data_IF_641300102654
#
_entry.id   IF_641300102654
#
_cell.length_a   1.000
_cell.length_b   1.000
_cell.length_c   1.000
_cell.angle_alpha   90.00
_cell.angle_beta   90.00
_cell.angle_gamma   90.00
#
_symmetry.space_group_name_H-M   'P 1'
#
loop_
_entity.id
_entity.type
_entity.pdbx_description
1 polymer ?
#
# COMPACT_ATOMS: atom_id res chain seq x y z
N UNK A 1 -10.37 -15.53 15.88
CA UNK A 1 -11.27 -16.07 15.50
C UNK A 1 -12.44 -15.08 14.40
N UNK A 2 -13.12 -15.67 13.43
CA UNK A 2 -14.12 -15.57 12.68
C UNK A 2 -15.51 -15.49 13.65
N UNK A 3 -16.25 -13.91 13.62
CA UNK A 3 -17.15 -14.54 13.93
C UNK A 3 -18.50 -15.87 13.74
N UNK A 4 -19.00 -16.56 14.24
CA UNK A 4 -19.91 -17.37 13.58
C UNK A 4 -21.13 -16.49 12.67
N UNK A 5 -21.46 -17.42 11.65
CA UNK A 5 -22.83 -17.08 11.25
C UNK A 5 -24.01 -17.06 11.76
N UNK A 6 -25.16 -16.15 11.52
CA UNK A 6 -25.94 -15.93 12.38
C UNK A 6 -27.45 -16.47 11.50
N UNK A 7 -28.50 -16.53 12.21
CA UNK A 7 -29.31 -17.08 11.25
C UNK A 7 -30.49 -16.13 11.15
N UNK A 8 -31.37 -15.52 9.86
CA UNK A 8 -32.30 -14.83 9.96
C UNK A 8 -33.64 -16.07 10.22
N UNK A 9 -34.78 -15.02 10.38
CA UNK A 9 -35.90 -15.17 10.83
C UNK A 9 -36.43 -16.78 9.91
N UNK A 10 -36.16 -16.80 8.67
CA UNK A 10 -36.22 -18.27 8.01
C UNK A 10 -35.18 -19.37 8.23
N UNK A 11 -34.12 -19.28 9.29
CA UNK A 11 -33.46 -20.38 9.50
C UNK A 11 -32.27 -20.10 8.79
N UNK A 12 -32.22 -19.26 7.75
CA UNK A 12 -30.96 -19.08 6.65
C UNK A 12 -29.57 -18.81 7.12
N UNK A 13 -28.82 -19.09 6.97
CA UNK A 13 -27.14 -18.52 7.66
C UNK A 13 -27.13 -17.12 6.64
N UNK A 14 -27.04 -16.34 7.69
CA UNK A 14 -26.43 -14.29 7.49
C UNK A 14 -25.20 -14.42 8.15
N UNK A 15 -24.23 -13.34 7.47
CA UNK A 15 -23.46 -12.67 8.21
C UNK A 15 -23.91 -12.13 9.49
N UNK A 16 -22.63 -11.74 10.17
CA UNK A 16 -23.19 -11.10 11.65
C UNK A 16 -23.34 -9.96 11.46
N UNK A 17 -24.44 -9.15 12.28
CA UNK A 17 -24.72 -7.77 12.32
C UNK A 17 -23.43 -6.68 12.72
N UNK A 18 -23.20 -5.96 12.01
CA UNK A 18 -22.10 -4.40 12.09
C UNK A 18 -23.44 -3.21 12.74
N UNK A 19 -23.20 -3.36 14.25
CA UNK A 19 -23.51 -2.22 14.95
C UNK A 19 -22.51 -1.20 15.14
N UNK A 20 -23.69 0.05 14.80
CA UNK A 20 -23.28 0.99 15.08
C UNK A 20 -22.55 1.41 13.87
N UNK A 21 -22.58 0.60 12.59
CA UNK A 21 -21.73 1.49 11.09
C UNK A 21 -22.44 2.55 10.66
N UNK A 22 -21.44 3.39 10.75
CA UNK A 22 -21.62 4.81 9.42
C UNK A 22 -21.22 4.55 8.27
N UNK A 23 -20.75 5.43 7.52
CA UNK A 23 -20.01 5.46 6.18
C UNK A 23 -18.74 6.21 6.90
N UNK A 24 -17.43 5.74 6.76
CA UNK A 24 -16.37 5.90 7.18
C UNK A 24 -15.78 7.03 6.18
N UNK A 25 -14.74 8.44 6.63
CA UNK A 25 -14.64 9.77 6.45
C UNK A 25 -13.50 9.45 4.84
N UNK A 26 -13.31 10.20 3.61
CA UNK A 26 -12.28 10.24 2.41
C UNK A 26 -11.07 10.21 3.47
N UNK A 27 -9.73 9.91 2.41
CA UNK A 27 -8.61 9.97 2.87
C UNK A 27 -8.28 11.51 3.24
N UNK A 28 -7.69 12.26 4.02
CA UNK A 28 -7.30 13.85 4.29
C UNK A 28 -5.79 13.50 3.25
N UNK A 29 -6.09 14.78 2.60
CA UNK A 29 -4.57 15.31 1.85
C UNK A 29 -4.03 16.25 2.92
N UNK A 30 -3.39 14.99 4.17
CA UNK A 30 -2.53 15.47 5.17
C UNK A 30 -1.06 14.69 5.20
N UNK A 31 -0.03 15.19 5.47
CA UNK A 31 1.29 14.10 5.79
C UNK A 31 1.57 13.56 6.46
N UNK A 32 2.15 11.89 6.60
CA UNK A 32 2.47 11.21 7.80
C UNK A 32 3.79 10.72 8.17
N UNK A 33 3.88 11.70 8.87
CA UNK A 33 5.33 11.41 9.14
C UNK A 33 5.90 10.01 9.93
N UNK A 34 6.85 10.04 9.64
CA UNK A 34 7.53 8.63 10.68
C UNK A 34 8.90 8.86 10.64
N UNK A 35 9.94 7.90 11.00
CA UNK A 35 11.36 7.96 11.64
C UNK A 35 11.93 7.76 10.46
N UNK A 36 11.64 6.87 9.44
CA UNK A 36 12.17 6.61 8.06
C UNK A 36 11.83 7.53 6.89
N UNK A 37 10.19 7.86 7.00
CA UNK A 37 10.12 7.90 5.85
C UNK A 37 8.71 9.16 6.15
N UNK A 38 8.68 10.19 5.27
CA UNK A 38 7.37 10.92 5.39
C UNK A 38 6.06 10.49 3.84
N UNK A 39 4.98 10.15 4.26
CA UNK A 39 4.32 10.16 3.32
C UNK A 39 3.47 11.71 2.82
N UNK A 40 3.50 12.11 2.31
CA UNK A 40 2.63 13.38 1.81
C UNK A 40 1.73 13.23 0.50
N UNK A 41 0.91 14.33 0.80
CA UNK A 41 0.18 14.68 -0.41
C UNK A 41 1.19 14.84 -1.89
N UNK A 42 0.82 13.80 -3.11
CA UNK A 42 1.55 14.09 -3.94
C UNK A 42 1.37 15.58 -5.23
N UNK A 43 2.49 16.10 -4.88
CA UNK A 43 2.22 17.21 -5.64
C UNK A 43 3.02 17.66 -6.76
N UNK A 44 2.85 17.20 -7.84
CA UNK A 44 3.71 17.09 -9.07
C UNK A 44 4.80 18.33 -9.56
N UNK A 45 4.76 19.86 -8.48
CA UNK A 45 5.47 21.28 -8.60
C UNK A 45 6.60 20.41 -7.59
N UNK A 46 6.35 20.01 -6.29
CA UNK A 46 7.23 19.23 -5.90
C UNK A 46 7.98 18.19 -6.22
N UNK A 47 7.54 17.08 -6.67
CA UNK A 47 7.71 15.95 -6.45
C UNK A 47 8.10 15.09 -7.85
N UNK A 48 7.53 15.83 -8.70
CA UNK A 48 7.83 15.21 -9.97
C UNK A 48 9.59 14.85 -10.37
N UNK A 49 10.33 16.03 -10.35
CA UNK A 49 12.02 15.98 -10.67
C UNK A 49 12.33 14.62 -9.68
N UNK A 50 11.92 15.23 -8.46
CA UNK A 50 12.70 13.71 -7.58
C UNK A 50 12.76 12.61 -8.13
N UNK A 51 11.55 12.50 -8.05
CA UNK A 51 10.92 10.88 -8.53
C UNK A 51 10.83 10.42 -9.72
N UNK A 52 11.24 11.34 -10.77
CA UNK A 52 12.10 11.11 -11.92
C UNK A 52 12.76 10.78 -12.11
N UNK A 53 14.08 11.40 -11.23
CA UNK A 53 15.35 11.44 -10.86
C UNK A 53 15.67 9.76 -10.40
N UNK A 54 15.08 9.74 -8.97
CA UNK A 54 14.83 7.90 -8.51
C UNK A 54 14.43 6.81 -9.36
N UNK A 55 13.24 7.27 -10.13
CA UNK A 55 13.13 5.68 -10.75
C UNK A 55 14.32 5.54 -12.14
N UNK A 56 14.97 6.96 -12.74
CA UNK A 56 15.79 6.86 -13.74
C UNK A 56 16.75 5.92 -13.45
N UNK A 57 17.45 5.56 -12.36
CA UNK A 57 18.05 4.23 -11.87
C UNK A 57 17.91 3.00 -12.37
N UNK A 58 16.04 2.98 -12.45
CA UNK A 58 15.64 1.61 -13.27
C UNK A 58 15.88 1.60 -14.78
N UNK A 59 17.25 1.38 -15.09
CA UNK A 59 17.27 1.86 -16.68
C UNK A 59 16.72 0.81 -17.59
N UNK A 60 16.28 -0.56 -17.33
CA UNK A 60 15.86 -1.62 -17.64
C UNK A 60 14.19 -1.31 -17.71
N UNK A 61 13.73 -0.14 -16.90
CA UNK A 61 12.15 -0.19 -16.93
C UNK A 61 11.70 -1.31 -16.20
N UNK A 62 12.41 -2.20 -15.48
CA UNK A 62 10.99 -3.95 -14.89
C UNK A 62 10.37 -3.32 -13.86
N UNK A 63 10.87 -2.15 -13.20
CA UNK A 63 9.75 -1.86 -12.20
C UNK A 63 8.21 -1.44 -13.36
N UNK A 64 8.33 -1.06 -14.39
CA UNK A 64 6.81 -0.90 -14.98
C UNK A 64 6.15 -1.63 -15.88
N UNK A 65 6.93 -3.28 -15.70
CA UNK A 65 6.51 -4.38 -16.48
C UNK A 65 4.68 -4.24 -16.30
N UNK A 66 4.31 -4.56 -15.30
CA UNK A 66 2.76 -4.87 -14.10
C UNK A 66 1.95 -3.17 -14.08
N UNK A 67 2.17 -2.23 -15.00
CA UNK A 67 1.53 -1.12 -15.51
C UNK A 67 1.41 -0.76 -16.94
N UNK A 68 0.13 -0.39 -17.19
CA UNK A 68 -0.25 -0.15 -18.01
C UNK A 68 0.52 1.56 -18.34
N UNK A 69 1.22 2.42 -17.52
CA UNK A 69 2.01 3.56 -17.84
C UNK A 69 3.57 3.17 -17.93
N UNK A 70 4.35 4.24 -18.13
CA UNK A 70 5.56 3.83 -18.38
C UNK A 70 6.59 3.13 -19.23
N UNK A 71 7.96 2.40 -18.94
CA UNK A 71 8.79 3.80 -18.20
C UNK A 71 9.08 5.12 -18.97
N UNK A 72 9.08 5.99 -18.18
CA UNK A 72 9.08 7.56 -19.02
C UNK A 72 10.62 7.79 -19.03
N UNK A 73 10.86 8.36 -20.32
CA UNK A 73 12.31 8.69 -20.76
C UNK A 73 12.62 9.94 -20.51
N UNK A 74 11.64 11.25 -20.43
CA UNK A 74 11.92 12.46 -19.72
C UNK A 74 10.52 12.73 -18.96
N UNK A 75 11.11 14.21 -18.11
CA UNK A 75 10.94 14.80 -17.34
C UNK A 75 9.56 15.15 -17.37
N UNK A 76 9.50 15.87 -18.52
CA UNK A 76 7.94 16.59 -18.96
C UNK A 76 7.40 15.56 -19.33
N UNK A 77 7.18 13.98 -19.65
CA UNK A 77 5.98 13.11 -19.89
C UNK A 77 6.14 12.63 -18.57
N UNK A 78 6.89 12.54 -17.59
CA UNK A 78 6.74 11.82 -16.43
C UNK A 78 5.82 13.13 -15.42
N UNK A 79 6.19 13.84 -15.87
CA UNK A 79 5.20 15.25 -15.00
C UNK A 79 3.93 15.31 -15.44
N UNK A 80 3.43 14.97 -16.78
CA UNK A 80 2.00 15.30 -17.51
C UNK A 80 1.24 14.08 -17.04
N UNK A 81 2.13 12.90 -16.98
CA UNK A 81 1.57 11.50 -16.02
C UNK A 81 1.02 11.78 -14.81
N UNK A 82 2.15 12.53 -13.81
CA UNK A 82 1.73 12.79 -12.56
C UNK A 82 0.21 13.71 -12.48
N UNK A 83 0.34 15.06 -13.39
CA UNK A 83 -0.39 16.12 -13.29
C UNK A 83 -2.01 15.19 -13.83
N UNK A 84 -1.97 14.84 -14.41
CA UNK A 84 -2.69 13.59 -15.23
C UNK A 84 -3.63 12.60 -13.79
N UNK A 85 -2.68 12.35 -13.58
CA UNK A 85 -2.98 11.16 -12.59
C UNK A 85 -3.44 11.48 -10.85
N UNK A 86 -3.20 12.84 -10.66
CA UNK A 86 -3.06 13.81 -9.26
C UNK A 86 -4.60 14.29 -9.88
N UNK A 87 -5.17 14.84 -10.75
CA UNK A 87 -6.28 15.37 -11.28
C UNK A 87 -7.75 14.37 -10.83
N UNK A 88 -7.06 13.45 -10.79
CA UNK A 88 -8.72 12.07 -10.67
C UNK A 88 -8.94 12.10 -9.05
N UNK A 89 -10.36 12.72 -8.89
CA UNK A 89 -10.82 13.01 -7.26
C UNK A 89 -10.97 11.74 -6.84
N UNK A 90 -10.75 10.31 -6.90
CA UNK A 90 -10.91 9.29 -6.41
C UNK A 90 -9.76 8.56 -6.09
N UNK A 91 -8.19 9.12 -6.65
CA UNK A 91 -7.51 8.40 -6.52
C UNK A 91 -6.61 9.78 -5.34
N UNK A 92 -6.01 9.16 -4.41
CA UNK A 92 -5.08 10.03 -3.32
C UNK A 92 -3.71 9.64 -3.99
N UNK A 93 -2.83 10.17 -4.34
CA UNK A 93 -1.75 10.31 -4.49
C UNK A 93 -0.97 10.36 -3.44
N UNK A 94 0.25 9.69 -3.11
CA UNK A 94 1.07 10.08 -2.24
C UNK A 94 2.74 10.18 -2.49
N UNK A 95 3.69 10.88 -2.30
CA UNK A 95 5.01 10.82 -2.49
C UNK A 95 5.33 10.04 -1.43
N UNK A 96 6.26 9.37 -1.68
CA UNK A 96 7.31 8.39 -0.20
C UNK A 96 8.74 9.22 -0.58
N UNK A 97 8.65 10.22 0.99
CA UNK A 97 10.41 10.38 0.92
C UNK A 97 10.91 9.76 1.68
N UNK A 98 12.01 9.53 1.46
CA UNK A 98 12.60 8.85 2.60
C UNK A 98 13.51 10.23 2.95
N UNK A 99 13.64 10.08 4.74
CA UNK A 99 13.98 11.07 5.46
C UNK A 99 15.77 11.09 5.46
N UNK A 100 16.34 9.88 4.99
CA UNK A 100 17.60 10.35 5.41
C UNK A 100 18.04 10.63 4.12
N UNK A 101 17.54 10.15 3.33
CA UNK A 101 18.07 11.10 1.41
C UNK A 101 17.33 12.79 1.88
N UNK A 102 16.01 12.89 2.29
CA UNK A 102 15.51 14.37 2.45
C UNK A 102 14.89 14.27 1.14
N UNK A 103 14.55 13.42 0.09
CA UNK A 103 14.32 13.45 -1.34
C UNK A 103 13.00 12.48 -1.43
N UNK A 104 11.77 12.93 -2.29
CA UNK A 104 10.62 11.73 -2.87
C UNK A 104 11.16 10.76 -3.42
N UNK A 105 11.56 9.14 -3.34
CA UNK A 105 11.61 8.48 -3.95
C UNK A 105 10.61 7.29 -4.02
N UNK A 106 9.26 7.49 -4.09
CA UNK A 106 8.20 6.49 -4.39
C UNK A 106 6.77 6.78 -4.41
N UNK A 107 5.75 6.47 -4.66
CA UNK A 107 4.89 6.50 -4.97
C UNK A 107 3.42 5.62 -4.32
N UNK A 108 3.04 6.13 -3.67
CA UNK A 108 1.44 4.86 -3.26
C UNK A 108 0.08 5.71 -3.40
N UNK A 109 -0.78 5.23 -3.49
CA UNK A 109 -2.14 5.31 -4.03
C UNK A 109 -3.26 4.84 -3.12
N UNK A 110 -3.78 5.71 -2.22
CA UNK A 110 -5.35 5.23 -2.14
C UNK A 110 -6.36 5.26 -2.96
N UNK A 111 -6.80 3.96 -3.50
CA UNK A 111 -7.82 3.94 -4.40
C UNK A 111 -8.89 3.24 -4.36
N UNK A 112 -10.15 3.15 -4.99
CA UNK A 112 -11.16 1.82 -4.60
C UNK A 112 -11.85 2.37 -3.22
N UNK A 113 -11.52 3.75 -3.19
CA UNK A 113 -12.53 3.63 -1.26
C UNK A 113 -14.32 4.20 -1.55
N UNK A 114 -14.26 2.58 -1.09
CA UNK A 114 -15.75 2.75 -0.81
C UNK A 114 -16.37 3.22 1.02
N UNK A 115 -16.38 4.33 1.27
CA UNK A 115 -16.97 4.83 2.59
C UNK A 115 -18.29 3.92 3.16
N UNK A 116 -19.15 3.29 2.44
CA UNK A 116 -20.35 2.97 2.90
C UNK A 116 -19.93 1.70 3.45
N UNK A 117 -19.01 0.93 2.62
CA UNK A 117 -18.66 -0.46 3.17
C UNK A 117 -17.30 -0.30 3.91
N UNK A 118 -16.29 0.71 4.36
CA UNK A 118 -15.14 0.82 4.95
C UNK A 118 -13.59 -0.09 4.25
N UNK A 119 -14.24 0.08 2.68
CA UNK A 119 -13.21 -0.88 2.18
C UNK A 119 -12.18 0.38 1.32
N UNK A 120 -10.68 -0.10 1.52
CA UNK A 120 -10.07 0.95 0.32
C UNK A 120 -8.76 0.21 0.08
N UNK A 121 -8.16 0.47 -1.11
CA UNK A 121 -7.05 -0.32 -1.63
C UNK A 121 -5.95 0.87 -1.95
N UNK A 122 -4.64 0.04 -1.27
CA UNK A 122 -3.18 0.52 -1.48
C UNK A 122 -3.25 -0.24 -3.24
N UNK A 123 -2.50 1.05 -3.71
CA UNK A 123 -2.40 0.76 -5.09
C UNK A 123 -1.66 1.72 -5.80
N UNK A 124 -1.16 1.61 -6.78
CA UNK A 124 -0.23 2.60 -7.96
C UNK A 124 1.65 2.87 -7.35
N UNK A 125 1.85 1.48 -6.69
CA UNK A 125 3.24 1.57 -5.87
C UNK A 125 4.45 1.39 -6.91
N UNK A 126 5.03 2.88 -7.02
CA UNK A 126 5.83 3.00 -7.92
C UNK A 126 7.35 2.97 -6.51
N UNK A 127 7.99 1.99 -6.42
CA UNK A 127 9.08 2.43 -5.55
C UNK A 127 10.46 2.01 -6.09
N UNK A 128 11.05 3.08 -6.87
CA UNK A 128 12.08 3.65 -7.09
C UNK A 128 13.37 3.10 -6.47
N UNK A 129 14.28 2.22 -7.30
CA UNK A 129 15.54 1.44 -6.69
C UNK A 129 16.30 2.06 -5.31
N UNK A 130 16.10 3.46 -5.27
CA UNK A 130 16.37 4.82 -4.46
C UNK A 130 15.74 4.12 -2.96
N UNK A 131 14.26 3.19 -3.03
CA UNK A 131 13.67 3.02 -1.90
C UNK A 131 13.12 1.62 -1.45
N UNK A 132 13.71 1.07 -2.75
CA UNK A 132 13.46 -0.64 -2.73
C UNK A 132 14.30 -1.23 -1.43
N UNK A 133 13.59 -2.37 -0.99
CA UNK A 133 14.54 -3.21 0.24
C UNK A 133 14.91 -2.07 1.12
N UNK A 134 14.34 -0.83 1.46
CA UNK A 134 14.63 0.21 2.71
C UNK A 134 13.46 -0.16 3.98
N UNK A 135 14.20 0.41 5.08
CA UNK A 135 13.37 0.57 6.08
C UNK A 135 12.27 1.63 5.79
N UNK A 136 12.30 2.63 4.93
CA UNK A 136 12.01 3.16 4.43
C UNK A 136 10.32 2.97 3.78
N UNK A 137 10.09 1.99 2.67
CA UNK A 137 9.66 1.36 2.27
C UNK A 137 8.45 0.53 3.09
N UNK A 138 8.93 -0.04 3.68
CA UNK A 138 8.20 0.05 5.05
C UNK A 138 7.36 0.22 6.37
N UNK A 139 7.73 1.31 6.57
CA UNK A 139 7.41 2.23 7.03
C UNK A 139 6.28 3.07 6.59
N UNK A 140 6.88 3.69 5.28
CA UNK A 140 5.58 4.10 4.27
C UNK A 140 4.21 3.00 4.47
N UNK A 141 4.59 2.24 3.67
CA UNK A 141 3.34 1.28 4.31
C UNK A 141 2.11 1.10 5.63
N UNK A 142 3.27 1.29 6.82
CA UNK A 142 2.95 1.16 8.13
C UNK A 142 1.86 2.30 8.24
N UNK A 143 2.53 3.22 7.64
CA UNK A 143 1.69 4.41 7.71
C UNK A 143 0.59 4.87 7.30
N UNK A 144 0.61 4.37 5.81
CA UNK A 144 -0.79 4.24 5.10
C UNK A 144 -2.14 3.11 5.76
N UNK A 145 -1.24 2.42 6.28
CA UNK A 145 -1.88 1.38 6.83
C UNK A 145 -2.81 1.67 8.32
N UNK A 146 -2.19 2.39 9.18
CA UNK A 146 -2.11 3.13 10.28
C UNK A 146 -3.04 4.22 10.13
N UNK A 147 -3.06 4.59 9.21
CA UNK A 147 -4.23 5.75 8.65
C UNK A 147 -5.60 5.14 8.74
N UNK A 148 -5.20 4.19 7.95
CA UNK A 148 -6.61 3.50 7.23
C UNK A 148 -7.36 3.16 8.47
N UNK A 149 -6.66 2.38 9.40
CA UNK A 149 -7.38 1.84 10.33
C UNK A 149 -7.72 2.34 12.20
N UNK A 150 -6.93 3.28 12.40
CA UNK A 150 -6.48 4.37 13.59
C UNK A 150 -7.34 5.54 13.36
N UNK A 151 -7.11 5.85 11.79
CA UNK A 151 -7.84 7.77 11.99
C UNK A 151 -9.20 7.40 11.36
N UNK A 152 -9.13 6.53 10.09
CA UNK A 152 -10.35 6.15 9.40
C UNK A 152 -11.22 5.66 9.68
N UNK A 153 -10.86 4.43 10.35
CA UNK A 153 -11.66 2.97 11.06
C UNK A 153 -12.27 2.54 10.09
N UNK A 154 -11.93 3.00 8.76
CA UNK A 154 -12.16 1.17 7.94
C UNK A 154 -11.87 0.25 8.00
N UNK A 155 -13.01 -0.84 8.02
CA UNK A 155 -12.98 -2.47 8.26
C UNK A 155 -12.37 -3.16 7.19
N UNK A 156 -11.43 -3.24 5.98
CA UNK A 156 -10.62 -3.84 5.07
C UNK A 156 -9.75 -2.48 3.90
N UNK A 157 -8.31 -3.06 4.13
CA UNK A 157 -7.35 -2.52 3.38
C UNK A 157 -7.21 -3.95 2.46
N UNK A 158 -7.19 -3.27 0.89
CA UNK A 158 -6.64 -4.47 0.14
C UNK A 158 -5.61 -3.96 -0.70
N UNK A 159 -5.33 -4.91 -1.22
CA UNK A 159 -3.83 -4.80 -2.23
C UNK A 159 -4.23 -6.12 -3.50
N UNK A 160 -4.40 -5.73 -4.42
CA UNK A 160 -4.33 -5.93 -6.14
C UNK A 160 -3.19 -5.88 -6.85
N UNK A 161 -2.58 -7.29 -7.28
CA UNK A 161 -1.52 -6.78 -8.02
C UNK A 161 -1.89 -8.19 -9.59
N UNK A 162 -1.15 -7.90 -10.40
CA UNK A 162 -1.24 -9.35 -11.50
C UNK A 162 -0.36 -10.29 -10.64
N UNK A 163 -0.93 -11.12 -11.05
CA UNK A 163 -0.80 -12.83 -10.39
C UNK A 163 0.61 -13.35 -10.29
N UNK A 164 1.17 -12.55 -11.72
CA UNK A 164 2.75 -12.62 -12.33
C UNK A 164 3.90 -12.19 -11.67
N UNK A 165 3.42 -10.91 -11.15
CA UNK A 165 4.24 -9.96 -10.24
C UNK A 165 4.57 -10.48 -9.11
N UNK A 166 5.41 -10.91 -8.96
CA UNK A 166 6.13 -12.13 -7.93
C UNK A 166 6.92 -11.36 -6.81
N UNK A 167 7.20 -10.31 -7.05
CA UNK A 167 7.88 -9.38 -6.46
C UNK A 167 6.44 -8.83 -5.31
N UNK A 168 5.72 -8.06 -5.93
CA UNK A 168 4.18 -7.56 -6.17
C UNK A 168 3.71 -8.59 -4.34
N UNK A 169 3.26 -9.60 -4.81
CA UNK A 169 2.75 -10.99 -4.04
C UNK A 169 3.75 -10.89 -2.99
N UNK A 170 4.96 -10.83 -2.99
CA UNK A 170 5.46 -11.43 -1.85
C UNK A 170 5.59 -10.13 -0.98
N UNK A 171 5.79 -8.79 -1.62
CA UNK A 171 5.40 -7.64 -0.71
C UNK A 171 4.24 -7.41 0.13
N UNK A 172 3.30 -7.71 -0.64
CA UNK A 172 2.00 -7.99 0.06
C UNK A 172 1.83 -8.91 1.63
N UNK A 173 2.43 -10.46 0.97
CA UNK A 173 2.39 -11.19 2.33
C UNK A 173 3.32 -10.88 3.38
N UNK A 174 4.49 -10.21 3.23
CA UNK A 174 5.76 -9.72 3.80
C UNK A 174 5.17 -8.71 4.45
N UNK A 175 3.76 -7.98 4.76
CA UNK A 175 3.17 -6.62 5.04
C UNK A 175 2.08 -7.38 5.79
N UNK A 176 1.68 -8.70 5.54
CA UNK A 176 0.81 -9.12 6.44
C UNK A 176 -0.49 -9.73 5.42
N UNK A 177 -0.60 -8.78 4.49
CA UNK A 177 -1.99 -9.02 3.67
C UNK A 177 -2.00 -10.54 3.59
N UNK A 178 -2.97 -11.07 3.94
CA UNK A 178 -3.77 -12.37 3.64
C UNK A 178 -3.91 -12.50 1.78
N UNK A 179 -3.66 -13.64 1.34
CA UNK A 179 -3.80 -14.08 -0.16
C UNK A 179 -5.76 -14.63 -0.30
N UNK A 180 -6.78 -14.24 -0.70
CA UNK A 180 -8.01 -14.23 -0.76
C UNK A 180 -8.49 -14.78 -2.22
N UNK A 181 -7.48 -14.58 -3.37
CA UNK A 181 -8.06 -15.72 -4.37
C UNK A 181 -7.48 -15.13 -5.89
N UNK A 182 -7.74 -15.55 -7.13
CA UNK A 182 -7.23 -15.31 -8.35
C UNK A 182 -8.69 -14.52 -8.82
N UNK A 183 -8.89 -13.40 -9.60
CA UNK A 183 -9.31 -13.64 -10.54
C UNK A 183 -8.60 -13.74 -11.89
N UNK A 184 -9.33 -14.92 -12.70
CA UNK A 184 -9.31 -14.97 -13.57
C UNK A 184 -9.64 -14.00 -15.02
N UNK A 185 -9.06 -13.40 -15.71
CA UNK A 185 -8.94 -12.76 -16.81
C UNK A 185 -9.96 -11.66 -16.68
N UNK A 186 -9.15 -10.55 -15.29
CA UNK A 186 -9.78 -9.54 -14.66
C UNK A 186 -9.35 -8.43 -15.39
N UNK A 187 -8.52 -8.41 -16.28
CA UNK A 187 -8.09 -7.02 -17.05
C UNK A 187 -7.27 -7.33 -17.59
N UNK A 188 -7.23 -6.72 -19.09
CA UNK A 188 -6.31 -6.10 -20.11
C UNK A 188 -5.35 -5.20 -20.12
N UNK A 189 -4.61 -5.56 -19.80
CA UNK A 189 -2.58 -4.90 -19.57
C UNK A 189 -1.64 -4.95 -20.81
N UNK A 190 -1.94 -3.73 -21.56
CA UNK A 190 -0.74 -3.49 -22.59
C UNK A 190 -0.99 -4.84 -23.62
N UNK A 191 -1.98 -5.06 -24.06
CA UNK A 191 -2.78 -6.04 -24.87
C UNK A 191 -2.41 -7.54 -24.61
N UNK A 192 -2.36 -7.29 -23.03
CA UNK A 192 -2.35 -8.77 -22.29
C UNK A 192 -3.19 -9.04 -21.31
N UNK A 193 -3.59 -11.02 -21.31
CA UNK A 193 -4.26 -11.20 -20.21
C UNK A 193 -3.70 -10.58 -19.41
N UNK A 194 -4.42 -10.46 -17.91
CA UNK A 194 -3.84 -10.15 -16.71
C UNK A 194 -4.63 -10.36 -15.21
N UNK A 195 -4.31 -12.16 -15.03
CA UNK A 195 -5.51 -12.16 -14.20
C UNK A 195 -4.90 -12.11 -12.64
N UNK A 196 -6.04 -10.97 -12.07
CA UNK A 196 -5.88 -10.22 -10.53
C UNK A 196 -5.26 -11.10 -9.63
N UNK A 197 -4.29 -11.13 -8.57
CA UNK A 197 -4.07 -11.76 -7.38
C UNK A 197 -4.95 -10.82 -6.06
N UNK A 198 -5.33 -10.91 -5.59
CA UNK A 198 -6.21 -9.85 -4.56
C UNK A 198 -5.74 -10.60 -3.19
N UNK A 199 -5.59 -9.92 -1.93
CA UNK A 199 -5.16 -9.68 -0.89
C UNK A 199 -5.63 -8.35 -0.15
N UNK A 200 -5.55 -8.91 1.42
CA UNK A 200 -6.27 -8.12 2.49
C UNK A 200 -5.90 -7.93 3.78
N UNK A 201 -6.20 -7.01 4.36
CA UNK A 201 -6.01 -6.79 5.91
C UNK A 201 -7.12 -6.24 6.47
N UNK A 202 -7.66 -7.45 7.58
CA UNK A 202 -9.54 -6.69 7.96
C UNK A 202 -8.92 -5.78 9.48
N UNK A 203 -9.76 -5.11 9.64
CA UNK A 203 -9.48 -4.13 11.10
C UNK A 203 -9.04 -5.01 12.01
N UNK A 204 -9.59 -6.69 12.42
CA UNK A 204 -9.53 -7.54 13.47
C UNK A 204 -7.79 -7.93 13.37
N UNK A 205 -7.17 -8.24 11.81
CA UNK A 205 -6.17 -8.70 11.95
C UNK A 205 -4.99 -7.29 12.62
N UNK A 206 -5.39 -6.09 12.55
CA UNK A 206 -4.28 -4.75 12.46
C UNK A 206 -3.85 -4.44 13.55
N UNK A 207 -4.56 -5.21 14.74
CA UNK A 207 -4.15 -4.54 16.38
C UNK A 207 -2.57 -5.63 16.39
N UNK A 208 -2.43 -6.89 16.09
CA UNK A 208 -1.38 -7.63 16.39
C UNK A 208 -0.40 -7.02 15.24
N UNK A 209 -1.08 -6.84 13.67
CA UNK A 209 0.08 -6.52 12.65
C UNK A 209 0.64 -5.24 12.91
N UNK A 210 -0.02 -4.02 13.60
CA UNK A 210 0.45 -2.87 14.15
C UNK A 210 1.75 -3.03 15.54
N UNK A 211 1.03 -3.67 16.23
CA UNK A 211 2.41 -4.13 17.16
C UNK A 211 3.74 -4.83 16.58
N UNK A 212 3.65 -5.78 15.68
CA UNK A 212 5.00 -6.26 14.79
C UNK A 212 5.43 -5.12 13.68
N UNK A 213 4.74 -4.45 13.30
CA UNK A 213 5.08 -3.22 12.81
C UNK A 213 6.43 -2.39 13.70
N UNK A 214 5.66 -1.78 14.73
CA UNK A 214 6.56 -0.81 16.07
C UNK A 214 7.68 -1.29 16.20
N UNK A 215 7.59 -2.74 16.67
CA UNK A 215 8.78 -3.71 17.03
C UNK A 215 9.65 -3.83 16.13
N UNK A 216 9.25 -4.12 14.51
CA UNK A 216 10.13 -3.54 13.49
C UNK A 216 10.82 -2.41 13.35
N UNK A 217 10.01 -1.64 13.14
CA UNK A 217 10.53 -0.02 13.15
C UNK A 217 11.34 0.57 14.50
N UNK A 218 11.29 0.10 15.40
CA UNK A 218 12.24 0.47 16.08
C UNK A 218 13.88 0.68 15.95
N UNK A 219 14.61 1.92 16.73
CA UNK A 219 15.57 1.60 15.89
C UNK A 219 17.03 0.74 16.16
N UNK A 220 16.36 0.37 17.27
CA UNK A 220 17.27 -1.04 17.88
C UNK A 220 16.92 -2.09 17.22
N UNK A 221 16.17 -2.08 16.36
CA UNK A 221 15.92 -3.41 15.66
C UNK A 221 17.07 -3.20 14.27
N UNK A 222 17.80 -2.37 14.01
CA UNK A 222 18.64 -2.01 13.07
C UNK A 222 20.12 -2.11 13.67
N UNK A 223 21.47 -2.56 12.78
CA UNK A 223 22.68 -2.73 13.62
C UNK A 223 22.90 -1.29 12.78
N UNK A 224 24.51 -0.74 13.13
CA UNK A 224 25.27 0.24 12.22
C UNK A 224 24.89 0.17 10.58
N UNK A 225 25.13 -0.88 10.14
CA UNK A 225 25.10 -1.23 8.84
C UNK A 225 23.82 -0.97 8.37
N UNK A 226 22.38 -0.51 9.20
CA UNK A 226 21.19 -0.85 8.36
C UNK A 226 20.49 -1.98 8.40
N UNK A 227 21.45 -3.01 8.70
CA UNK A 227 20.65 -4.42 8.23
C UNK A 227 19.77 -4.85 9.68
N UNK A 228 18.19 -5.42 9.63
CA UNK A 228 17.78 -5.69 10.65
C UNK A 228 18.15 -6.87 11.01
N UNK A 229 17.78 -6.80 12.37
CA UNK A 229 17.95 -7.65 13.18
C UNK A 229 17.05 -9.06 13.15
N UNK A 230 15.70 -8.57 13.53
CA UNK A 230 14.55 -9.36 13.48
C UNK A 230 14.14 -8.91 11.98
N UNK A 231 13.67 -10.17 11.37
CA UNK A 231 12.61 -9.68 10.30
C UNK A 231 10.94 -9.64 10.60
N UNK A 232 10.29 -8.57 9.78
CA UNK A 232 8.94 -8.51 10.39
C UNK A 232 7.95 -9.71 10.65
N UNK A 233 8.56 -11.09 9.19
CA UNK A 233 7.81 -11.97 9.51
C UNK A 233 8.01 -12.67 11.06
N UNK A 234 8.78 -12.65 11.47
CA UNK A 234 9.43 -13.53 12.94
C UNK A 234 8.54 -12.33 13.98
N UNK A 235 8.05 -11.65 13.93
CA UNK A 235 7.50 -10.49 14.76
C UNK A 235 5.94 -10.80 14.76
N UNK A 236 5.58 -11.06 13.68
CA UNK A 236 4.16 -11.40 13.24
C UNK A 236 4.21 -13.02 14.01
N UNK A 237 4.78 -13.60 13.83
CA UNK A 237 4.52 -14.83 14.08
C UNK A 237 4.70 -15.20 15.93
N UNK A 238 5.39 -14.51 16.77
CA UNK A 238 5.57 -14.33 17.77
C UNK A 238 4.64 -13.33 18.90
N UNK A 239 3.42 -13.63 18.26
CA UNK A 239 2.25 -12.94 19.47
C UNK A 239 1.34 -14.16 19.34
N UNK A 240 1.63 -15.08 20.01
CA UNK A 240 0.88 -16.08 20.38
C UNK A 240 1.16 -16.36 22.19
#
# INVERSE_FOLDING_TARGET
MEPEPQRNERGQPVGWRIEGWSPRPRPPRTAMPGGFATVEPLDPDCHAAELFDANSEDREGAAWTYYNFGPFTTLPEYRAWLDAACANPDRFYHAIRDNAQGRAVGVAVYQNCVPAMGTIEIGGLVFSPRLQRRPAATEAMYLMMRRVFDELGYRRYEWKCDSLNLPSRAAAVRLGFRYEGLFRQAMITRGRNRDTAWFSVIDRDWPALRAAFERWLDPGNFAADGSQRRRLADLRSGAG
#
